data_IF_712520453850
#
_entry.id   IF_712520453850
#
_cell.length_a   1.000
_cell.length_b   1.000
_cell.length_c   1.000
_cell.angle_alpha   90.00
_cell.angle_beta   90.00
_cell.angle_gamma   90.00
#
_symmetry.space_group_name_H-M   'P 1'
#
loop_
_entity.id
_entity.type
_entity.pdbx_description
1 polymer ?
#
# COMPACT_ATOMS: atom_id res chain seq x y z
N UNK A 1 4.62 -1.82 24.76
CA UNK A 1 4.64 -1.20 23.40
C UNK A 1 3.69 0.22 23.36
N UNK A 2 4.07 1.45 23.53
CA UNK A 2 3.01 2.54 23.52
C UNK A 2 1.91 2.39 22.58
N UNK A 3 0.85 2.64 23.07
CA UNK A 3 -0.52 2.44 22.27
C UNK A 3 -0.83 3.26 21.20
N UNK A 4 -0.29 3.85 21.06
CA UNK A 4 -0.09 4.83 20.11
C UNK A 4 0.87 4.73 18.78
N UNK A 5 1.93 3.80 19.25
CA UNK A 5 3.00 2.72 17.96
C UNK A 5 2.15 1.75 17.64
N UNK A 6 0.98 1.00 18.49
CA UNK A 6 0.65 -0.44 17.98
C UNK A 6 -0.22 -0.01 16.48
N UNK A 7 -0.58 1.42 16.46
CA UNK A 7 -1.86 1.96 15.50
C UNK A 7 -0.83 2.74 14.24
N UNK A 8 0.50 3.42 14.57
CA UNK A 8 0.89 3.74 13.93
C UNK A 8 1.99 2.78 12.87
N UNK A 9 2.08 1.54 13.48
CA UNK A 9 2.92 0.97 12.72
C UNK A 9 2.51 -0.05 11.42
N UNK A 10 1.08 -0.10 11.58
CA UNK A 10 -0.11 -1.02 10.60
C UNK A 10 -0.37 0.44 9.64
N UNK A 11 -0.38 1.37 9.85
CA UNK A 11 -0.54 2.64 9.12
C UNK A 11 1.17 2.99 8.05
N UNK A 12 2.21 2.57 8.64
CA UNK A 12 3.22 2.71 7.61
C UNK A 12 3.24 1.69 7.22
N UNK A 13 3.14 0.19 7.35
CA UNK A 13 3.13 -0.94 6.29
C UNK A 13 1.80 -0.51 5.35
N UNK A 14 0.98 -0.47 5.53
CA UNK A 14 -0.39 -0.11 4.45
C UNK A 14 0.15 1.01 3.97
N UNK A 15 0.47 2.12 4.12
CA UNK A 15 1.14 3.25 3.08
C UNK A 15 2.29 2.57 2.15
N UNK A 16 3.20 2.01 2.65
CA UNK A 16 4.20 1.35 2.10
C UNK A 16 3.83 0.31 0.78
N UNK A 17 3.15 -0.67 0.97
CA UNK A 17 1.96 -1.29 0.30
C UNK A 17 1.13 -0.85 -0.73
N UNK A 18 0.91 0.49 -0.37
CA UNK A 18 0.12 1.14 -1.74
C UNK A 18 1.00 1.61 -2.42
N UNK A 19 1.92 2.63 -1.82
CA UNK A 19 2.30 3.41 -2.50
C UNK A 19 4.20 2.82 -3.60
N UNK A 20 4.47 2.12 -1.94
CA UNK A 20 5.64 1.19 -2.32
C UNK A 20 5.35 0.31 -4.05
N UNK A 21 4.33 -0.33 -3.83
CA UNK A 21 3.74 -1.37 -5.16
C UNK A 21 3.24 -0.32 -6.44
N UNK A 22 2.95 0.40 -6.12
CA UNK A 22 2.93 1.34 -7.58
C UNK A 22 4.25 1.92 -7.85
N UNK A 23 5.37 2.35 -7.00
CA UNK A 23 6.32 3.08 -7.86
C UNK A 23 6.91 1.95 -8.15
N UNK A 24 7.31 0.31 -7.40
CA UNK A 24 7.89 -0.65 -7.75
C UNK A 24 7.24 -1.04 -9.37
N UNK A 25 6.45 -1.18 -9.79
CA UNK A 25 5.51 -1.59 -11.07
C UNK A 25 5.76 -0.62 -11.85
N UNK A 26 6.21 0.80 -11.10
CA UNK A 26 6.05 1.74 -12.73
C UNK A 26 8.02 1.93 -13.08
N UNK A 27 8.73 1.51 -11.95
CA UNK A 27 10.75 1.61 -12.06
C UNK A 27 10.97 0.75 -12.61
N UNK A 28 10.12 -0.43 -11.96
CA UNK A 28 10.74 -2.04 -12.09
C UNK A 28 10.44 -2.96 -13.67
N UNK A 29 9.26 -2.24 -14.01
CA UNK A 29 9.01 -3.22 -15.01
C UNK A 29 8.69 -2.71 -16.57
N UNK A 30 9.34 -1.49 -16.49
CA UNK A 30 9.57 -0.52 -17.91
C UNK A 30 10.32 -1.22 -18.38
N UNK A 31 9.91 -2.29 -19.76
CA UNK A 31 10.84 -2.87 -20.43
C UNK A 31 11.53 -1.47 -21.16
N UNK A 32 13.22 -1.80 -19.86
CA UNK A 32 14.26 -1.36 -21.17
C UNK A 32 14.49 -2.20 -22.41
N UNK A 33 14.66 -2.28 -23.39
CA UNK A 33 14.18 -3.23 -24.41
C UNK A 33 14.79 -3.95 -24.20
N UNK A 34 13.49 -5.16 -24.21
CA UNK A 34 13.67 -6.96 -24.40
C UNK A 34 14.14 -7.15 -24.99
N UNK A 35 15.19 -6.95 -25.38
CA UNK A 35 15.98 -7.79 -26.96
C UNK A 35 15.33 -7.27 -28.24
N UNK A 36 16.03 -6.54 -28.80
CA UNK A 36 15.70 -6.13 -30.48
C UNK A 36 14.80 -5.52 -30.70
N UNK A 37 14.91 -4.07 -31.45
CA UNK A 37 14.42 -2.99 -31.74
C UNK A 37 12.83 -3.40 -32.14
N UNK A 38 11.91 -4.09 -31.95
CA UNK A 38 10.66 -4.03 -32.04
C UNK A 38 9.44 -3.18 -31.33
N UNK A 39 9.09 -1.87 -32.48
CA UNK A 39 8.63 -0.98 -31.23
C UNK A 39 7.18 -1.73 -30.41
N UNK A 40 7.18 -1.95 -29.22
CA UNK A 40 6.11 -2.38 -28.26
C UNK A 40 5.48 -1.43 -28.17
N UNK A 41 3.81 -1.17 -28.73
CA UNK A 41 3.45 0.06 -28.19
C UNK A 41 3.20 0.06 -26.70
N UNK A 42 2.67 1.47 -26.19
CA UNK A 42 2.47 1.37 -24.63
C UNK A 42 1.14 0.43 -24.65
N UNK A 43 0.21 0.43 -25.39
CA UNK A 43 -1.20 -0.11 -24.46
C UNK A 43 -0.42 -2.14 -24.75
N UNK A 44 1.00 -2.46 -25.38
CA UNK A 44 0.82 -4.11 -25.14
C UNK A 44 1.60 -4.42 -24.00
N UNK A 45 2.61 -3.00 -23.48
CA UNK A 45 3.06 -2.98 -22.55
C UNK A 45 1.79 -2.87 -21.18
N UNK A 46 1.13 -2.15 -21.03
CA UNK A 46 0.06 -2.41 -20.15
C UNK A 46 -0.41 -3.44 -20.04
N UNK A 47 -1.00 -4.42 -21.07
CA UNK A 47 -1.54 -5.47 -21.42
C UNK A 47 -0.54 -6.56 -20.70
N UNK A 48 0.52 -6.73 -21.10
CA UNK A 48 1.51 -7.72 -20.75
C UNK A 48 1.94 -7.34 -19.14
N UNK A 49 2.05 -6.29 -18.47
CA UNK A 49 1.81 -5.95 -17.20
C UNK A 49 1.02 -6.00 -16.32
N UNK A 50 -0.34 -6.18 -17.08
CA UNK A 50 -1.69 -6.73 -16.47
C UNK A 50 -1.36 -8.04 -15.95
N UNK A 51 -1.06 -8.50 -17.37
CA UNK A 51 -1.50 -10.27 -16.94
C UNK A 51 -0.57 -10.35 -15.85
N UNK A 52 0.80 -10.07 -15.84
CA UNK A 52 1.83 -10.83 -15.21
C UNK A 52 1.71 -10.48 -14.00
N UNK A 53 1.50 -9.19 -13.52
CA UNK A 53 1.55 -8.22 -12.17
C UNK A 53 0.41 -8.00 -11.77
N UNK A 54 -0.50 -7.17 -11.95
CA UNK A 54 -2.14 -6.81 -12.04
C UNK A 54 -2.26 -7.51 -10.93
N UNK A 55 -2.94 -8.57 -10.88
CA UNK A 55 -3.62 -9.39 -10.17
C UNK A 55 -2.93 -9.61 -8.47
N UNK A 56 -1.32 -9.33 -8.70
CA UNK A 56 -0.70 -9.12 -7.55
C UNK A 56 -0.64 -7.95 -6.83
N UNK A 57 -0.37 -6.97 -7.97
CA UNK A 57 -0.71 -5.73 -7.47
C UNK A 57 -1.99 -5.42 -6.72
N UNK A 58 -3.58 -5.89 -7.34
CA UNK A 58 -4.39 -5.56 -6.73
C UNK A 58 -4.33 -6.40 -5.27
N UNK A 59 -4.15 -7.44 -5.30
CA UNK A 59 -4.09 -8.04 -3.95
C UNK A 59 -3.35 -7.34 -2.75
N UNK A 60 -2.34 -7.02 -3.46
CA UNK A 60 -1.09 -5.87 -2.79
C UNK A 60 -1.73 -4.67 -2.08
N UNK A 61 -2.20 -4.21 -2.90
CA UNK A 61 -2.96 -2.99 -2.92
C UNK A 61 -4.69 -3.15 -1.98
N UNK A 62 -5.20 -4.14 -1.45
CA UNK A 62 -6.10 -4.53 -0.71
C UNK A 62 -5.53 -4.97 0.28
N UNK A 63 -4.14 -5.49 -0.06
CA UNK A 63 -4.20 -5.84 1.61
C UNK A 63 -3.36 -4.56 2.71
N UNK A 64 -2.79 -3.14 1.78
CA UNK A 64 -2.22 -2.64 2.38
C UNK A 64 -3.36 -1.56 2.81
N UNK A 65 -4.59 -1.49 2.12
CA UNK A 65 -6.33 -0.22 2.48
C UNK A 65 -6.59 -1.25 3.75
N UNK A 66 -6.62 -2.33 4.08
CA UNK A 66 -6.69 -3.02 5.33
C UNK A 66 -6.03 -2.60 6.22
N UNK A 67 -4.54 -2.88 6.38
CA UNK A 67 -3.85 -2.23 7.22
C UNK A 67 -4.21 -0.72 7.36
N UNK A 68 -4.21 -0.20 6.50
CA UNK A 68 -4.38 1.49 6.99
C UNK A 68 -5.68 1.57 7.91
N UNK A 69 -6.86 0.99 7.60
CA UNK A 69 -8.26 0.75 7.71
C UNK A 69 -7.80 0.57 9.74
N UNK A 70 -7.25 -0.48 9.93
CA UNK A 70 -7.01 -1.09 11.23
C UNK A 70 -6.06 -0.25 11.97
N UNK A 71 -5.03 0.20 11.54
CA UNK A 71 -4.25 0.97 11.86
C UNK A 71 -4.82 2.66 12.43
N UNK A 72 -5.97 2.90 11.55
CA UNK A 72 -6.54 4.13 11.72
C UNK A 72 -7.37 3.88 12.95
N UNK A 73 -8.24 2.65 13.18
CA UNK A 73 -9.42 2.01 13.91
C UNK A 73 -8.26 2.03 15.68
N UNK A 74 -7.22 1.45 15.51
CA UNK A 74 -6.35 1.33 16.36
C UNK A 74 -5.99 3.10 17.18
N UNK A 75 -6.05 3.71 16.44
CA UNK A 75 -5.34 5.13 16.56
C UNK A 75 -6.61 5.69 17.02
N UNK A 76 -7.91 5.85 16.76
CA UNK A 76 -9.32 6.56 17.04
C UNK A 76 -9.75 6.02 18.47
N UNK A 77 -9.42 4.64 18.53
CA UNK A 77 -10.19 3.82 20.07
C UNK A 77 -9.24 4.65 21.47
N UNK A 78 -7.74 4.21 20.95
CA UNK A 78 -7.11 4.95 21.86
C UNK A 78 -6.98 6.11 22.08
N UNK A 79 -7.39 7.22 20.98
CA UNK A 79 -7.79 8.87 21.40
C UNK A 79 -8.93 8.79 22.61
N UNK A 80 -9.96 8.11 22.21
CA UNK A 80 -11.34 8.22 22.72
C UNK A 80 -11.04 7.70 24.31
N UNK A 81 -10.37 6.61 24.81
CA UNK A 81 -10.01 6.16 25.65
C UNK A 81 -9.50 7.15 26.78
N UNK A 82 -8.29 7.76 25.97
CA UNK A 82 -7.57 9.00 26.87
C UNK A 82 -8.44 10.33 27.05
N UNK A 83 -9.53 10.36 26.13
CA UNK A 83 -10.29 11.68 26.58
C UNK A 83 -10.95 11.26 27.80
N UNK A 84 -11.86 10.35 28.11
CA UNK A 84 -12.81 9.94 28.58
C UNK A 84 -11.95 9.95 30.20
N UNK A 85 -10.76 8.91 30.31
CA UNK A 85 -9.87 9.17 31.64
C UNK A 85 -9.96 10.45 32.07
N UNK A 86 -9.45 11.58 31.10
CA UNK A 86 -9.04 13.00 31.87
C UNK A 86 -10.32 13.77 31.97
N UNK A 87 -11.51 13.25 31.43
CA UNK A 87 -12.76 13.80 32.01
C UNK A 87 -13.30 12.93 33.36
N UNK A 88 -12.74 12.33 33.34
CA UNK A 88 -13.24 11.50 34.92
C UNK A 88 -11.93 11.93 36.17
N UNK A 89 -11.03 12.67 36.02
CA UNK A 89 -10.25 13.16 36.98
C UNK A 89 -10.34 14.28 37.35
#
# INVERSE_FOLDING_TARGET
MNKKGIGIIPIIFGCYLLVGNTIFSLLFNYPGPIGWGIPISPSDYWRNWWNNNGLVTVIIAVAGLLLLIQGIRILIRNNKRTLIITESN
#
